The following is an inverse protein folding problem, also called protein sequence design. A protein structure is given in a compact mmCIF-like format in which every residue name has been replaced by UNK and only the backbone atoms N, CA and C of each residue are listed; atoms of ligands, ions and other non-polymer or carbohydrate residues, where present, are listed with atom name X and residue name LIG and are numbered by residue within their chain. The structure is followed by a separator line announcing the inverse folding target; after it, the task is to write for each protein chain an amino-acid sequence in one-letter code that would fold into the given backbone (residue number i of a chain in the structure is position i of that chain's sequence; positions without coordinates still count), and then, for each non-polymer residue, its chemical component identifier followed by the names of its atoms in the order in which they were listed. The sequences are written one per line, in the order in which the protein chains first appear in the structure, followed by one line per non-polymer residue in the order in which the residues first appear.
data_IF_819223855540
#
_entry.id   IF_819223855540
#
_cell.length_a   1.000
_cell.length_b   1.000
_cell.length_c   1.000
_cell.angle_alpha   90.00
_cell.angle_beta   90.00
_cell.angle_gamma   90.00
#
_symmetry.space_group_name_H-M   'P 1'
#
loop_
_entity.id
_entity.type
_entity.pdbx_description
1 polymer ?
#
# COMPACT_ATOMS: atom_id res chain seq x y z
N UNK A 1 35.66 5.45 -16.56
CA UNK A 1 34.57 5.38 -15.95
C UNK A 1 33.17 5.92 -16.53
N UNK A 2 32.36 4.99 -16.34
CA UNK A 2 31.25 4.85 -17.49
C UNK A 2 29.75 5.41 -16.22
N UNK A 3 29.39 6.30 -17.14
CA UNK A 3 28.16 7.27 -16.41
C UNK A 3 27.28 6.70 -16.83
N UNK A 4 26.62 5.74 -15.95
CA UNK A 4 25.53 5.08 -15.46
C UNK A 4 24.30 6.36 -15.22
N UNK A 5 23.77 5.98 -16.33
CA UNK A 5 22.83 7.34 -16.64
C UNK A 5 22.05 7.35 -15.50
N UNK A 6 20.88 8.15 -15.43
CA UNK A 6 19.80 8.42 -14.38
C UNK A 6 19.04 7.01 -14.31
N UNK A 7 19.14 6.66 -12.70
CA UNK A 7 18.18 5.72 -12.45
C UNK A 7 16.69 6.06 -12.50
N UNK A 8 15.84 5.14 -13.76
CA UNK A 8 14.23 5.41 -13.69
C UNK A 8 13.48 4.43 -13.07
N UNK A 9 14.24 3.07 -12.67
CA UNK A 9 12.99 2.01 -12.60
C UNK A 9 14.08 1.18 -11.58
N UNK A 10 14.04 0.49 -10.33
CA UNK A 10 14.37 -0.15 -9.49
C UNK A 10 13.39 -1.42 -8.51
N UNK A 11 13.57 -2.61 -8.48
CA UNK A 11 12.71 -3.60 -7.85
C UNK A 11 11.28 -2.94 -8.23
N UNK A 12 10.49 -2.41 -9.13
CA UNK A 12 9.09 -2.17 -9.28
C UNK A 12 9.13 -0.61 -9.04
N UNK A 13 10.00 -0.04 -8.41
CA UNK A 13 9.63 1.38 -8.38
C UNK A 13 10.30 2.63 -9.11
N UNK A 14 9.57 3.17 -9.45
CA UNK A 14 9.67 4.80 -10.03
C UNK A 14 10.63 5.36 -9.10
N UNK A 15 11.73 5.95 -10.21
CA UNK A 15 12.42 6.99 -9.25
C UNK A 15 12.63 7.97 -10.66
N UNK A 16 12.03 9.59 -10.46
CA UNK A 16 12.23 10.56 -10.96
C UNK A 16 13.03 11.53 -9.74
N UNK A 17 14.28 11.47 -10.99
CA UNK A 17 15.18 12.77 -9.86
C UNK A 17 15.37 13.79 -11.05
N UNK A 18 15.43 14.70 -9.60
CA UNK A 18 15.41 16.27 -10.39
C UNK A 18 16.49 17.01 -9.66
N UNK A 19 16.93 18.14 -9.99
CA UNK A 19 17.89 18.83 -8.67
C UNK A 19 17.65 18.91 -7.56
N UNK A 20 16.54 19.30 -7.42
CA UNK A 20 15.68 19.68 -6.21
C UNK A 20 15.28 18.36 -5.19
N UNK A 21 14.67 17.40 -5.79
CA UNK A 21 14.25 16.37 -5.35
C UNK A 21 14.12 14.84 -5.85
N UNK A 22 14.03 13.89 -5.03
CA UNK A 22 13.88 12.62 -5.84
C UNK A 22 12.51 12.01 -5.04
N UNK A 23 11.48 12.10 -6.40
CA UNK A 23 10.51 11.39 -6.10
C UNK A 23 9.93 9.93 -6.17
N UNK A 24 9.94 9.39 -5.59
CA UNK A 24 9.48 7.90 -6.00
C UNK A 24 7.80 7.83 -5.58
N UNK A 25 7.91 6.20 -6.83
CA UNK A 25 6.24 5.80 -6.81
C UNK A 25 6.36 4.35 -6.93
N UNK A 26 5.35 4.25 -7.06
CA UNK A 26 4.90 2.69 -7.48
C UNK A 26 3.91 2.78 -8.42
N UNK A 27 3.31 3.77 -9.03
CA UNK A 27 2.25 3.98 -9.28
C UNK A 27 1.50 2.74 -10.67
N UNK A 28 2.66 2.07 -11.70
CA UNK A 28 2.48 1.60 -12.46
C UNK A 28 1.83 -0.30 -11.90
N UNK A 29 2.92 -0.25 -10.67
CA UNK A 29 2.12 -1.65 -9.80
C UNK A 29 1.30 -1.33 -8.93
N UNK A 30 0.65 -0.24 -8.88
CA UNK A 30 -0.76 0.18 -8.04
C UNK A 30 -1.86 0.20 -8.83
N UNK A 31 -1.72 0.29 -10.50
CA UNK A 31 -2.80 0.25 -11.65
C UNK A 31 -3.04 -1.11 -11.67
N UNK A 32 -1.65 -2.35 -11.80
CA UNK A 32 -1.77 -2.97 -12.57
C UNK A 32 -2.48 -4.12 -11.82
N UNK A 33 -2.65 -3.89 -9.95
CA UNK A 33 -3.49 -4.35 -8.65
C UNK A 33 -4.52 -4.29 -9.34
N UNK A 34 -4.80 -3.06 -9.31
CA UNK A 34 -6.20 -2.62 -9.57
C UNK A 34 -6.98 -3.65 -10.72
N UNK A 35 -6.13 -3.30 -11.87
CA UNK A 35 -6.93 -4.07 -13.06
C UNK A 35 -6.77 -5.72 -13.00
N UNK A 36 -5.83 -5.95 -12.10
CA UNK A 36 -6.01 -7.61 -11.87
C UNK A 36 -7.37 -8.35 -10.97
N UNK A 37 -7.56 -7.38 -10.52
CA UNK A 37 -9.07 -7.52 -9.28
C UNK A 37 -10.13 -5.95 -9.57
N UNK A 38 -10.37 -6.17 -10.91
CA UNK A 38 -10.89 -5.48 -11.25
C UNK A 38 -11.86 -4.29 -10.37
N UNK A 39 -10.69 -3.25 -10.04
CA UNK A 39 -10.78 -2.63 -9.08
C UNK A 39 -10.83 -1.15 -9.54
N UNK A 40 -10.75 -0.73 -11.09
CA UNK A 40 -10.68 0.17 -11.78
C UNK A 40 -11.71 1.33 -12.04
N UNK A 41 -12.51 1.06 -11.65
CA UNK A 41 -13.92 1.53 -11.21
C UNK A 41 -14.95 1.57 -9.87
N UNK A 42 -13.53 1.42 -8.82
CA UNK A 42 -14.39 1.55 -7.41
C UNK A 42 -14.25 2.72 -7.28
N UNK A 43 -15.13 3.22 -6.21
CA UNK A 43 -15.18 4.48 -5.48
C UNK A 43 -13.69 4.86 -4.23
N UNK A 44 -13.09 5.71 -4.81
CA UNK A 44 -12.57 6.02 -4.16
C UNK A 44 -12.29 5.92 -2.57
N UNK A 45 -11.25 6.17 -1.45
CA UNK A 45 -11.67 6.30 -0.01
C UNK A 45 -10.02 7.23 0.04
N UNK A 46 -10.07 8.20 1.15
CA UNK A 46 -9.38 8.89 1.55
C UNK A 46 -8.36 8.34 2.68
N UNK A 47 -8.79 7.31 3.18
CA UNK A 47 -8.15 6.72 4.18
C UNK A 47 -8.20 5.14 4.25
N UNK A 48 -7.36 3.94 4.05
CA UNK A 48 -7.39 3.11 4.25
C UNK A 48 -7.33 2.22 5.27
N UNK A 49 -7.76 2.92 6.63
CA UNK A 49 -8.32 2.99 7.71
C UNK A 49 -9.40 3.24 8.51
N UNK A 50 -10.49 2.64 8.44
CA UNK A 50 -11.58 3.59 9.51
C UNK A 50 -10.96 4.00 11.00
N UNK A 51 -11.01 5.10 10.81
CA UNK A 51 -11.33 5.84 12.42
C UNK A 51 -11.96 5.54 13.46
N UNK A 52 -11.12 4.90 13.81
CA UNK A 52 -12.36 4.25 15.12
C UNK A 52 -12.05 4.70 16.66
N UNK A 53 -12.36 5.08 17.64
CA UNK A 53 -11.85 5.37 18.73
C UNK A 53 -10.97 4.48 19.17
N UNK A 54 -9.65 4.56 19.13
CA UNK A 54 -8.46 3.79 19.58
C UNK A 54 -8.94 3.74 21.00
N UNK A 55 -9.76 2.72 22.03
CA UNK A 55 -9.80 2.83 23.59
C UNK A 55 -8.35 2.26 24.37
N UNK A 56 -7.86 2.80 25.29
CA UNK A 56 -6.75 2.24 25.32
C UNK A 56 -7.03 0.65 26.63
N UNK A 57 -6.54 -0.11 25.98
CA UNK A 57 -6.29 -1.59 26.04
C UNK A 57 -5.38 -1.77 27.75
N UNK A 58 -6.68 -1.64 28.45
CA UNK A 58 -5.54 -1.22 29.53
C UNK A 58 -5.90 -2.78 30.19
N UNK A 59 -5.58 -3.74 29.34
CA UNK A 59 -6.05 -5.25 29.72
C UNK A 59 -4.32 -5.81 28.59
N UNK A 60 -3.45 -5.03 28.76
CA UNK A 60 -2.55 -5.11 27.44
C UNK A 60 -2.55 -6.88 27.76
N UNK A 61 -2.94 -7.99 27.07
CA UNK A 61 -2.60 -9.24 26.96
C UNK A 61 -1.23 -9.08 25.54
N UNK A 62 0.16 -9.61 25.64
CA UNK A 62 1.07 -9.38 25.10
C UNK A 62 0.42 -10.06 23.69
N UNK A 63 0.79 -9.74 22.50
CA UNK A 63 0.46 -10.14 21.21
C UNK A 63 1.45 -11.21 20.86
N UNK A 64 0.86 -12.29 20.86
CA UNK A 64 1.82 -13.71 20.56
C UNK A 64 2.33 -13.43 19.09
N UNK A 65 3.04 -13.34 18.92
CA UNK A 65 3.92 -12.94 17.20
C UNK A 65 4.15 -14.67 16.86
N UNK A 66 4.13 -15.46 17.13
CA UNK A 66 3.91 -16.60 16.32
C UNK A 66 2.71 -16.98 15.84
N UNK A 67 1.56 -16.64 16.54
CA UNK A 67 0.47 -16.39 15.49
C UNK A 67 0.42 -15.74 14.40
N UNK A 68 1.19 -14.91 13.96
CA UNK A 68 1.23 -14.31 12.52
C UNK A 68 1.88 -15.17 11.46
N UNK A 69 2.91 -15.81 12.08
CA UNK A 69 3.84 -16.74 11.37
C UNK A 69 2.95 -17.98 10.85
N UNK A 70 1.67 -18.42 11.23
CA UNK A 70 1.04 -20.11 11.28
C UNK A 70 0.38 -19.18 10.15
N UNK A 71 -0.04 -20.64 8.99
CA UNK A 71 -0.70 -20.19 8.18
C UNK A 71 -1.96 -19.84 7.96
N UNK A 72 -1.93 -18.45 7.23
CA UNK A 72 -3.23 -17.37 7.07
C UNK A 72 -4.39 -17.92 6.65
N UNK A 73 -5.34 -17.82 7.67
CA UNK A 73 -6.39 -18.57 6.88
C UNK A 73 -7.55 -16.84 6.86
N UNK A 74 -7.21 -16.41 6.03
CA UNK A 74 -8.16 -15.40 5.16
C UNK A 74 -9.64 -15.37 6.03
N UNK A 75 -9.99 -14.33 6.40
CA UNK A 75 -11.11 -14.43 6.81
C UNK A 75 -11.90 -12.93 6.30
N UNK A 76 -13.10 -12.95 6.07
CA UNK A 76 -14.49 -11.65 5.72
C UNK A 76 -13.78 -10.43 5.77
N UNK A 77 -13.13 -10.18 7.11
CA UNK A 77 -12.58 -8.94 7.97
C UNK A 77 -11.10 -8.41 7.18
N UNK A 78 -10.53 -9.80 6.37
CA UNK A 78 -9.07 -9.68 6.11
C UNK A 78 -9.20 -9.28 4.71
N UNK A 79 -10.48 -10.04 3.62
CA UNK A 79 -10.99 -9.45 2.49
C UNK A 79 -11.58 -8.12 2.72
N UNK A 80 -12.22 -7.11 3.56
CA UNK A 80 -12.85 -5.94 3.47
C UNK A 80 -11.88 -5.26 3.75
N UNK A 81 -10.17 -5.48 4.66
CA UNK A 81 -9.35 -4.65 4.88
C UNK A 81 -8.51 -4.57 3.69
N UNK A 82 -8.47 -5.28 2.68
CA UNK A 82 -7.67 -5.46 1.60
C UNK A 82 -8.47 -4.87 0.47
N UNK A 83 -10.03 -4.67 0.41
CA UNK A 83 -10.91 -4.09 -0.56
C UNK A 83 -10.35 -2.30 -0.22
N UNK A 84 -10.61 -2.16 0.74
CA UNK A 84 -10.14 -0.47 1.36
C UNK A 84 -9.20 -0.30 0.84
N UNK A 85 -8.00 -1.10 1.00
CA UNK A 85 -6.55 -0.64 0.69
C UNK A 85 -6.78 -0.20 -0.78
N UNK A 86 -7.05 -1.71 -1.29
CA UNK A 86 -7.64 -0.92 -3.12
C UNK A 86 -8.51 0.38 -3.28
N UNK A 87 -8.68 0.56 -2.30
CA UNK A 87 -10.30 1.84 -2.85
C UNK A 87 -9.31 3.14 -2.64
N UNK A 88 -8.29 3.18 -1.67
CA UNK A 88 -7.32 4.11 -1.18
C UNK A 88 -6.54 4.37 -2.19
N UNK A 89 -5.88 3.18 -2.79
CA UNK A 89 -4.84 3.30 -3.86
C UNK A 89 -5.48 4.11 -5.16
N UNK A 90 -7.14 3.74 -5.64
CA UNK A 90 -7.66 4.14 -6.72
C UNK A 90 -7.17 5.80 -6.87
N UNK A 91 -7.41 6.36 -5.69
CA UNK A 91 -7.27 7.74 -5.86
C UNK A 91 -5.90 8.48 -5.32
N UNK A 92 -5.04 7.70 -4.91
CA UNK A 92 -3.57 7.90 -4.52
C UNK A 92 -2.35 7.81 -4.75
N UNK A 93 -2.72 6.93 -6.18
CA UNK A 93 -1.41 6.66 -7.16
C UNK A 93 -0.66 7.57 -7.25
N UNK A 94 -0.75 8.61 -7.34
CA UNK A 94 0.02 9.64 -7.62
C UNK A 94 0.93 10.47 -6.45
N UNK A 95 0.74 10.01 -5.42
CA UNK A 95 1.48 10.78 -3.87
C UNK A 95 2.46 10.27 -3.95
N UNK A 96 3.28 9.39 -4.42
CA UNK A 96 4.85 9.03 -4.02
C UNK A 96 4.75 7.83 -2.71
N UNK A 97 5.71 7.75 -2.59
CA UNK A 97 6.21 7.09 -1.19
C UNK A 97 6.95 7.90 -0.04
#
# INVERSE_FOLDING_TARGET
MSMMGELKFFLGIQIHQSPREIFINQAKYAQEILVKYGMTSCDGIGTPIATKHLDADLSRTPVDQTKYHSKAQPTEKHLTAVKRIFRYLKDTIHMGL
#
